data_IF_891144946672
#
_entry.id   IF_891144946672
#
_cell.length_a   1.000
_cell.length_b   1.000
_cell.length_c   1.000
_cell.angle_alpha   90.00
_cell.angle_beta   90.00
_cell.angle_gamma   90.00
#
_symmetry.space_group_name_H-M   'P 1'
#
loop_
_entity.id
_entity.type
_entity.pdbx_description
1 polymer ?
#
# COMPACT_ATOMS: atom_id res chain seq x y z
N UNK A 1 22.21 -24.73 -10.76
CA UNK A 1 21.47 -23.94 -9.59
C UNK A 1 22.47 -23.11 -9.11
N UNK A 2 21.77 -22.30 -9.66
CA UNK A 2 22.76 -20.74 -9.58
C UNK A 2 21.89 -19.20 -8.62
N UNK A 3 22.98 -18.77 -7.49
CA UNK A 3 22.26 -17.86 -6.84
C UNK A 3 21.79 -17.44 -7.10
N UNK A 4 20.50 -16.85 -6.75
CA UNK A 4 19.52 -15.89 -6.26
C UNK A 4 19.53 -15.06 -5.22
N UNK A 5 20.43 -13.72 -5.82
CA UNK A 5 21.02 -12.57 -4.45
C UNK A 5 19.41 -12.08 -3.74
N UNK A 6 19.20 -12.56 -2.80
CA UNK A 6 18.19 -12.43 -2.06
C UNK A 6 17.97 -11.03 -1.58
N UNK A 7 19.20 -10.09 -1.26
CA UNK A 7 19.22 -8.94 -0.97
C UNK A 7 18.73 -7.88 -1.48
N UNK A 8 18.15 -8.03 -2.54
CA UNK A 8 17.07 -7.22 -3.09
C UNK A 8 15.73 -6.63 -2.83
N UNK A 9 15.24 -7.32 -2.23
CA UNK A 9 13.76 -7.48 -1.73
C UNK A 9 13.47 -6.72 -0.83
N UNK A 10 13.95 -5.86 -0.35
CA UNK A 10 13.32 -4.81 1.66
C UNK A 10 13.67 -3.17 1.06
N UNK A 11 13.05 -3.23 0.19
CA UNK A 11 13.18 -1.64 -0.22
C UNK A 11 11.94 -0.92 -0.02
N UNK A 12 11.12 0.10 0.73
CA UNK A 12 9.85 0.89 0.29
C UNK A 12 8.55 0.83 -0.53
N UNK A 13 7.96 1.16 -0.31
CA UNK A 13 6.35 1.12 -1.03
C UNK A 13 6.95 0.89 -2.30
N UNK A 14 7.52 1.89 -2.86
CA UNK A 14 8.33 1.85 -3.91
C UNK A 14 8.95 0.54 -4.43
N UNK A 15 9.48 -0.57 -3.25
CA UNK A 15 10.36 -1.37 -3.49
C UNK A 15 9.20 -2.87 -3.01
N UNK A 16 8.36 -2.42 -2.18
CA UNK A 16 7.06 -3.85 -2.94
C UNK A 16 6.99 -4.01 -4.14
N UNK A 17 6.90 -2.71 -5.06
CA UNK A 17 6.60 -2.64 -6.23
C UNK A 17 8.23 -3.14 -6.94
N UNK A 18 9.14 -3.18 -6.61
CA UNK A 18 10.48 -2.91 -6.97
C UNK A 18 10.74 -4.91 -6.43
N UNK A 19 10.42 -5.39 -5.83
CA UNK A 19 10.50 -6.85 -5.74
C UNK A 19 9.72 -7.31 -6.82
N UNK A 20 8.59 -6.79 -6.83
CA UNK A 20 8.40 -7.26 -8.53
C UNK A 20 9.42 -7.18 -9.79
N UNK A 21 9.92 -6.00 -9.78
CA UNK A 21 10.90 -5.73 -10.84
C UNK A 21 12.55 -5.91 -10.67
N UNK A 22 13.23 -6.48 -9.32
CA UNK A 22 14.34 -6.99 -9.01
C UNK A 22 14.28 -8.31 -10.04
N UNK A 23 12.77 -9.10 -9.85
CA UNK A 23 12.89 -10.39 -10.85
C UNK A 23 13.12 -10.25 -12.21
N UNK A 24 12.44 -8.91 -12.65
CA UNK A 24 12.71 -8.63 -14.11
C UNK A 24 14.47 -7.90 -14.52
N UNK A 25 14.72 -6.87 -13.31
CA UNK A 25 15.84 -6.37 -13.74
C UNK A 25 17.38 -7.26 -13.28
N UNK A 26 16.99 -8.48 -13.17
CA UNK A 26 18.03 -9.56 -12.71
C UNK A 26 17.75 -10.24 -14.32
N UNK A 27 17.02 -10.28 -15.03
CA UNK A 27 16.63 -10.86 -16.20
C UNK A 27 17.26 -10.15 -17.36
N UNK A 28 16.64 -9.07 -17.01
CA UNK A 28 17.46 -7.66 -17.76
C UNK A 28 19.08 -7.78 -17.69
N UNK A 29 19.97 -7.49 -16.65
CA UNK A 29 21.30 -7.77 -16.31
C UNK A 29 21.64 -8.30 -17.27
N UNK A 30 20.90 -9.77 -16.93
CA UNK A 30 21.79 -10.68 -17.67
C UNK A 30 22.12 -10.84 -19.21
N UNK A 31 20.82 -9.83 -20.11
CA UNK A 31 20.67 -9.84 -21.28
C UNK A 31 21.63 -8.23 -21.81
N UNK A 32 21.66 -7.75 -20.54
CA UNK A 32 22.99 -6.28 -21.05
C UNK A 32 24.68 -6.61 -20.59
N UNK A 33 24.71 -8.11 -20.17
CA UNK A 33 26.02 -8.27 -20.00
C UNK A 33 26.38 -9.27 -21.42
N UNK A 34 25.54 -9.69 -22.13
CA UNK A 34 25.72 -10.20 -23.76
C UNK A 34 25.76 -9.22 -24.67
N UNK A 35 25.67 -7.92 -24.58
CA UNK A 35 25.06 -6.98 -25.45
C UNK A 35 26.51 -6.14 -25.74
N UNK A 36 27.07 -5.93 -24.59
CA UNK A 36 28.32 -4.98 -23.94
C UNK A 36 29.68 -5.34 -24.82
N UNK A 37 29.53 -5.93 -26.30
CA UNK A 37 30.56 -6.10 -27.07
C UNK A 37 30.26 -5.26 -28.22
N UNK A 38 29.59 -4.97 -28.82
CA UNK A 38 28.90 -4.41 -29.79
C UNK A 38 28.65 -3.06 -30.41
N UNK A 39 29.12 -1.89 -28.95
CA UNK A 39 28.77 -0.48 -29.28
C UNK A 39 30.03 0.31 -29.12
N UNK A 40 30.38 1.09 -29.88
CA UNK A 40 31.91 2.17 -29.71
C UNK A 40 31.28 3.34 -28.68
N UNK A 41 32.43 3.38 -28.03
CA UNK A 41 31.96 4.57 -27.07
C UNK A 41 31.97 5.85 -27.27
N UNK A 42 30.35 6.20 -27.47
CA UNK A 42 30.22 7.90 -27.00
C UNK A 42 30.54 8.40 -25.66
N UNK A 43 31.49 9.37 -25.45
CA UNK A 43 32.22 10.03 -24.44
C UNK A 43 30.86 9.80 -22.63
N UNK A 44 31.35 8.49 -22.26
CA UNK A 44 30.59 8.24 -20.88
C UNK A 44 30.48 10.42 -20.12
N UNK A 45 31.24 10.98 -20.19
CA UNK A 45 30.78 12.31 -19.36
C UNK A 45 29.73 13.38 -20.38
N UNK A 46 29.04 12.60 -21.58
CA UNK A 46 28.12 13.89 -21.81
C UNK A 46 26.85 13.04 -21.09
N UNK A 47 26.97 11.21 -21.24
CA UNK A 47 25.16 11.14 -20.56
C UNK A 47 25.39 11.55 -19.24
N UNK A 48 26.36 11.34 -18.18
CA UNK A 48 26.26 11.48 -16.66
C UNK A 48 25.67 13.03 -16.77
N UNK A 49 25.95 14.53 -17.45
CA UNK A 49 26.26 15.86 -17.27
C UNK A 49 24.29 15.48 -17.32
N UNK A 50 23.43 15.17 -18.35
CA UNK A 50 22.37 15.18 -19.12
C UNK A 50 21.55 14.57 -18.05
N UNK A 51 21.65 13.18 -17.28
CA UNK A 51 20.82 12.66 -16.13
C UNK A 51 21.46 13.12 -14.64
N UNK A 52 22.24 14.08 -14.84
CA UNK A 52 22.62 14.17 -12.92
C UNK A 52 22.25 15.76 -12.72
N UNK A 53 21.52 16.59 -13.97
CA UNK A 53 21.17 17.99 -13.53
C UNK A 53 19.75 18.11 -13.29
N UNK A 54 18.73 16.94 -13.11
CA UNK A 54 17.60 16.78 -12.77
C UNK A 54 17.02 16.00 -11.30
N UNK A 55 17.93 15.04 -11.01
CA UNK A 55 17.93 14.42 -9.75
C UNK A 55 18.61 14.42 -8.53
N UNK A 56 18.08 15.03 -7.52
CA UNK A 56 18.68 15.17 -5.97
C UNK A 56 18.87 13.62 -5.58
N UNK A 57 20.20 13.55 -5.47
CA UNK A 57 19.87 11.76 -5.03
C UNK A 57 19.59 11.91 -2.96
N UNK A 58 19.63 12.89 -2.78
CA UNK A 58 19.08 13.21 -1.90
C UNK A 58 17.39 13.39 -1.19
N UNK A 59 17.31 13.30 -2.50
CA UNK A 59 15.38 13.91 -2.59
C UNK A 59 14.45 12.75 -1.99
N UNK A 60 14.06 12.71 -0.91
CA UNK A 60 13.13 11.54 -0.94
C UNK A 60 11.92 11.30 -2.34
N UNK A 61 11.33 10.98 -2.86
CA UNK A 61 10.92 10.40 -4.07
C UNK A 61 9.38 11.00 -2.99
N UNK A 62 8.23 11.35 -3.97
CA UNK A 62 6.95 11.62 -3.69
C UNK A 62 6.11 11.35 -4.14
N UNK A 63 4.92 10.63 -3.67
CA UNK A 63 3.78 9.29 -4.08
C UNK A 63 2.56 10.28 -4.11
N UNK A 64 2.03 10.08 -4.65
CA UNK A 64 0.49 11.03 -4.57
C UNK A 64 -0.52 10.11 -5.48
N UNK A 65 -1.30 8.84 -4.78
CA UNK A 65 -2.78 8.25 -5.51
C UNK A 65 -3.34 9.34 -6.09
N UNK A 66 -3.79 8.26 -7.33
CA UNK A 66 -4.93 9.49 -8.17
C UNK A 66 -6.13 8.47 -8.03
N UNK A 67 -7.54 9.41 -7.48
CA UNK A 67 -8.35 8.88 -7.34
C UNK A 67 -9.51 9.39 -8.47
N UNK A 68 -9.72 8.48 -9.60
CA UNK A 68 -9.94 9.36 -11.23
C UNK A 68 -11.35 9.38 -10.75
N UNK A 69 -12.15 8.55 -9.96
CA UNK A 69 -13.55 9.23 -9.65
C UNK A 69 -14.20 9.17 -8.53
N UNK A 70 -13.29 9.54 -7.62
CA UNK A 70 -13.73 9.69 -6.49
C UNK A 70 -14.01 8.93 -5.68
N UNK A 71 -15.22 9.29 -4.51
CA UNK A 71 -15.47 8.05 -3.90
C UNK A 71 -17.01 7.04 -4.78
N UNK A 72 -16.93 7.35 -6.17
CA UNK A 72 -17.59 6.24 -6.99
C UNK A 72 -17.41 5.08 -6.85
N UNK A 73 -18.24 4.41 -6.73
CA UNK A 73 -18.44 2.70 -6.42
C UNK A 73 -19.24 1.79 -6.87
N UNK A 74 -19.08 0.83 -7.51
CA UNK A 74 -20.16 0.15 -7.74
C UNK A 74 -20.83 -0.92 -6.68
N UNK A 75 -19.88 -0.87 -5.39
CA UNK A 75 -20.22 -1.77 -5.06
C UNK A 75 -20.97 -0.86 -2.95
N UNK A 76 -21.05 -0.97 -1.81
CA UNK A 76 -21.44 -0.31 -0.86
C UNK A 76 -21.06 -1.16 0.66
N UNK A 77 -19.70 -1.59 0.33
CA UNK A 77 -19.03 -2.40 1.23
C UNK A 77 -19.19 -1.72 2.57
N UNK A 78 -19.63 -2.78 4.18
CA UNK A 78 -20.28 -1.77 5.03
C UNK A 78 -18.93 -1.18 5.99
N UNK A 79 -17.96 -1.42 5.55
CA UNK A 79 -16.94 -0.71 6.71
C UNK A 79 -16.06 0.16 5.53
N UNK A 80 -16.68 0.67 4.35
CA UNK A 80 -15.49 1.37 3.58
C UNK A 80 -15.95 3.03 4.31
N UNK A 81 -14.70 3.08 4.57
CA UNK A 81 -14.31 4.60 5.28
C UNK A 81 -14.54 5.80 4.05
N UNK A 82 -14.07 5.62 2.80
CA UNK A 82 -13.91 6.21 1.77
C UNK A 82 -15.61 6.64 1.19
N UNK A 83 -16.56 6.01 1.30
CA UNK A 83 -18.14 6.44 0.68
C UNK A 83 -18.52 7.81 1.36
N UNK A 84 -18.00 8.20 2.69
CA UNK A 84 -18.62 9.30 3.17
C UNK A 84 -18.23 10.54 2.55
N UNK A 85 -16.84 10.14 2.03
CA UNK A 85 -15.95 10.82 1.26
C UNK A 85 -16.91 11.87 0.04
N UNK A 86 -17.55 10.97 -0.60
CA UNK A 86 -19.04 12.13 -1.69
C UNK A 86 -19.91 13.31 -0.97
N UNK A 87 -19.63 13.19 0.21
CA UNK A 87 -20.21 14.25 0.86
C UNK A 87 -19.65 15.43 1.39
N UNK A 88 -17.93 15.61 1.04
CA UNK A 88 -17.27 16.52 0.39
C UNK A 88 -17.39 17.50 -0.41
N UNK A 89 -18.00 16.92 -1.61
CA UNK A 89 -17.96 16.93 -3.24
C UNK A 89 -19.30 17.18 -3.50
N UNK A 90 -20.19 17.24 -2.64
CA UNK A 90 -21.64 17.28 -3.15
C UNK A 90 -22.26 18.46 -4.15
N UNK A 91 -21.52 19.57 -4.45
CA UNK A 91 -21.92 21.03 -5.03
C UNK A 91 -20.99 20.94 -6.46
N UNK A 92 -20.13 19.59 -6.82
CA UNK A 92 -19.35 19.04 -7.71
C UNK A 92 -20.57 18.70 -9.01
N UNK A 93 -20.47 19.27 -10.07
CA UNK A 93 -21.23 19.37 -11.15
C UNK A 93 -20.62 16.99 -11.85
N UNK A 94 -19.25 17.50 -11.24
CA UNK A 94 -18.82 15.73 -12.08
C UNK A 94 -17.81 15.31 -10.73
N UNK A 95 -18.08 13.90 -10.84
CA UNK A 95 -17.58 13.14 -9.84
C UNK A 95 -16.16 12.54 -10.73
N UNK A 96 -15.67 12.88 -11.79
CA UNK A 96 -14.71 12.11 -12.64
C UNK A 96 -13.62 13.22 -13.02
N UNK A 97 -12.79 12.84 -12.76
CA UNK A 97 -11.68 14.12 -13.56
C UNK A 97 -11.65 13.99 -14.91
N UNK A 98 -11.70 15.43 -15.30
CA UNK A 98 -11.74 15.89 -16.63
C UNK A 98 -10.39 15.61 -17.19
N UNK A 99 -10.07 15.45 -18.69
CA UNK A 99 -9.08 15.20 -19.35
C UNK A 99 -8.14 16.45 -19.72
N UNK A 100 -8.44 17.35 -18.95
CA UNK A 100 -7.42 18.73 -18.94
C UNK A 100 -6.48 18.23 -17.32
N UNK A 101 -7.55 18.08 -16.52
CA UNK A 101 -7.23 17.64 -14.85
C UNK A 101 -5.75 16.65 -14.66
N UNK A 102 -6.20 15.79 -16.20
CA UNK A 102 -5.89 14.54 -16.04
C UNK A 102 -4.06 14.64 -16.38
N UNK A 103 -4.21 15.55 -17.48
CA UNK A 103 -2.99 16.03 -18.44
C UNK A 103 -2.13 16.64 -17.41
N UNK A 104 -2.56 17.56 -16.63
CA UNK A 104 -1.68 18.61 -15.43
C UNK A 104 -1.31 17.56 -14.67
N UNK A 105 -2.45 16.63 -14.06
CA UNK A 105 -1.57 15.94 -12.86
C UNK A 105 -0.48 15.49 -13.56
N UNK A 106 -0.21 14.66 -14.61
CA UNK A 106 0.34 13.64 -15.40
C UNK A 106 1.82 14.24 -15.18
N UNK A 107 1.73 15.48 -15.92
CA UNK A 107 2.79 16.63 -16.17
C UNK A 107 3.41 16.51 -15.23
N UNK A 108 2.96 17.18 -14.03
CA UNK A 108 3.24 17.75 -12.83
C UNK A 108 3.56 16.61 -11.83
N UNK A 109 3.27 15.31 -11.97
CA UNK A 109 3.77 14.10 -10.93
C UNK A 109 4.70 14.36 -11.52
N UNK A 110 5.10 13.89 -13.17
CA UNK A 110 6.41 12.96 -13.74
C UNK A 110 7.87 13.98 -13.37
N UNK A 111 7.53 15.59 -13.61
CA UNK A 111 8.80 16.28 -13.39
C UNK A 111 8.68 16.56 -11.94
N UNK A 112 7.69 16.42 -10.92
CA UNK A 112 8.30 16.34 -9.31
C UNK A 112 9.09 15.27 -8.57
N UNK A 113 9.05 14.34 -9.69
CA UNK A 113 9.83 13.18 -9.28
C UNK A 113 11.40 13.15 -9.50
N UNK A 114 11.79 12.53 -8.24
CA UNK A 114 13.55 12.68 -7.83
C UNK A 114 14.15 11.60 -8.46
N UNK A 115 13.22 10.33 -8.83
CA UNK A 115 13.75 9.02 -9.22
C UNK A 115 14.02 8.51 -10.96
N UNK A 116 14.28 8.20 -11.31
CA UNK A 116 14.25 7.40 -12.69
C UNK A 116 12.81 6.50 -12.69
N UNK A 117 12.48 5.79 -11.65
CA UNK A 117 10.99 5.29 -11.98
C UNK A 117 10.14 6.22 -11.09
N UNK A 118 9.02 6.09 -12.16
CA UNK A 118 7.90 7.35 -11.32
C UNK A 118 6.44 5.96 -11.78
N UNK A 119 6.14 5.55 -10.37
CA UNK A 119 5.11 4.63 -10.04
C UNK A 119 3.21 5.66 -10.05
N UNK A 120 2.89 5.29 -10.96
CA UNK A 120 1.29 5.90 -10.89
C UNK A 120 0.29 4.43 -10.42
N UNK A 121 -0.50 5.11 -8.82
CA UNK A 121 -0.90 4.58 -8.38
C UNK A 121 -2.47 4.98 -8.44
N UNK A 122 -3.40 3.93 -9.50
CA UNK A 122 -5.01 4.39 -9.34
C UNK A 122 -5.88 3.81 -8.63
N UNK A 123 -6.49 4.54 -7.66
CA UNK A 123 -7.22 4.17 -6.64
C UNK A 123 -8.70 5.20 -6.88
N UNK A 124 -9.30 4.73 -5.62
CA UNK A 124 -10.47 5.19 -4.97
C UNK A 124 -11.77 4.65 -4.66
N UNK A 125 -12.89 5.05 -5.12
CA UNK A 125 -13.83 4.03 -4.78
C UNK A 125 -14.02 2.68 -5.71
N UNK A 126 -13.94 2.80 -6.97
CA UNK A 126 -13.86 1.72 -7.95
C UNK A 126 -13.27 2.34 -9.06
N UNK A 127 -11.81 1.78 -9.19
CA UNK A 127 -11.12 2.33 -10.37
C UNK A 127 -11.70 2.11 -12.26
N UNK A 128 -12.25 0.54 -12.01
CA UNK A 128 -12.69 0.45 -13.27
C UNK A 128 -14.46 0.89 -13.83
N UNK A 129 -14.62 2.04 -12.63
CA UNK A 129 -15.80 3.11 -13.73
C UNK A 129 -15.03 3.88 -14.79
N UNK A 130 -14.13 3.76 -14.46
CA UNK A 130 -13.79 5.09 -15.75
C UNK A 130 -13.35 3.97 -16.64
N UNK A 131 -13.64 4.02 -17.67
CA UNK A 131 -13.88 3.24 -19.03
C UNK A 131 -12.40 3.21 -19.12
N UNK A 132 -11.79 2.31 -20.26
CA UNK A 132 -10.46 1.56 -20.38
C UNK A 132 -9.76 2.86 -21.55
N UNK A 133 -10.38 3.48 -22.18
CA UNK A 133 -10.13 4.94 -23.13
C UNK A 133 -9.71 5.65 -22.33
N UNK A 134 -10.15 5.78 -20.99
CA UNK A 134 -9.51 6.69 -19.90
C UNK A 134 -8.17 6.66 -20.00
N UNK A 135 -8.09 5.02 -18.95
CA UNK A 135 -6.41 4.35 -19.34
C UNK A 135 -5.54 4.66 -20.52
N UNK A 136 -6.22 4.42 -21.70
CA UNK A 136 -4.95 4.19 -22.79
C UNK A 136 -4.66 5.80 -23.08
N UNK A 137 -5.33 6.63 -22.82
CA UNK A 137 -5.23 8.75 -22.60
C UNK A 137 -3.99 8.80 -21.64
N UNK A 138 -3.86 8.03 -20.41
CA UNK A 138 -2.94 8.48 -19.32
C UNK A 138 -2.01 7.69 -20.13
N UNK A 139 -1.85 6.54 -20.55
CA UNK A 139 -0.64 6.12 -21.04
C UNK A 139 -0.09 7.00 -22.03
N UNK A 140 -0.64 7.40 -23.53
CA UNK A 140 0.01 8.16 -24.14
C UNK A 140 0.35 9.36 -23.27
N UNK A 141 -0.45 10.47 -22.58
CA UNK A 141 0.31 10.97 -21.64
C UNK A 141 1.49 10.60 -21.24
N UNK A 142 1.26 9.69 -20.40
CA UNK A 142 2.40 9.75 -19.65
C UNK A 142 3.62 9.21 -20.69
N UNK A 143 3.74 8.67 -21.77
CA UNK A 143 4.52 8.54 -22.96
C UNK A 143 5.23 9.36 -23.62
N UNK A 144 4.31 10.60 -23.05
CA UNK A 144 4.59 12.04 -23.96
C UNK A 144 5.47 12.58 -22.64
N UNK A 145 4.98 12.86 -21.43
CA UNK A 145 6.02 13.65 -20.28
C UNK A 145 7.05 12.68 -19.67
N UNK A 146 7.25 11.61 -20.05
CA UNK A 146 7.85 10.76 -19.83
C UNK A 146 9.82 11.34 -19.49
N UNK A 147 9.92 12.28 -20.59
CA UNK A 147 11.20 12.33 -20.67
C UNK A 147 12.84 11.79 -20.53
N UNK A 148 12.24 9.99 -20.61
CA UNK A 148 13.57 9.12 -19.99
C UNK A 148 13.52 8.54 -19.15
N UNK A 149 12.45 8.40 -18.36
CA UNK A 149 12.08 7.88 -17.21
C UNK A 149 11.05 6.41 -17.40
N UNK A 150 11.32 5.60 -16.38
CA UNK A 150 10.63 4.55 -16.67
C UNK A 150 8.95 5.01 -15.83
N UNK A 151 8.13 4.13 -16.65
CA UNK A 151 6.87 4.46 -16.12
C UNK A 151 6.12 2.90 -15.36
N UNK A 152 5.45 2.83 -14.41
CA UNK A 152 5.07 2.07 -14.11
C UNK A 152 3.66 2.42 -13.36
N UNK A 153 3.10 1.55 -13.41
CA UNK A 153 1.09 1.60 -12.92
C UNK A 153 0.71 0.45 -12.09
N UNK A 154 -0.05 1.09 -10.80
CA UNK A 154 -0.45 -0.34 -10.24
C UNK A 154 -2.32 0.15 -10.06
N UNK A 155 -3.34 -0.35 -10.34
CA UNK A 155 -4.27 -0.06 -9.95
C UNK A 155 -5.35 -1.00 -9.03
N UNK A 156 -6.05 -0.32 -7.75
CA UNK A 156 -6.87 -0.89 -6.85
C UNK A 156 -8.08 -1.41 -7.90
N UNK A 157 -9.10 -2.34 -7.51
CA UNK A 157 -10.22 -2.87 -7.99
C UNK A 157 -10.81 -3.88 -6.90
N UNK A 158 -11.94 -3.89 -6.87
CA UNK A 158 -12.70 -4.80 -6.43
C UNK A 158 -13.04 -5.97 -7.36
N UNK A 159 -12.43 -5.71 -8.28
CA UNK A 159 -12.14 -7.07 -9.50
C UNK A 159 -13.71 -6.90 -9.93
N UNK A 160 -14.89 -6.63 -9.46
CA UNK A 160 -16.63 -7.24 -10.11
C UNK A 160 -16.75 -6.50 -11.80
N UNK A 161 -15.62 -5.56 -12.20
CA UNK A 161 -16.10 -5.16 -13.04
C UNK A 161 -15.03 -5.31 -14.19
N UNK A 162 -13.77 -6.90 -13.87
CA UNK A 162 -13.01 -7.02 -15.13
C UNK A 162 -14.00 -7.79 -15.98
N UNK A 163 -13.00 -7.39 -17.05
CA UNK A 163 -13.11 -8.45 -18.52
C UNK A 163 -12.13 -9.27 -19.27
N UNK A 164 -12.40 -9.79 -20.27
CA UNK A 164 -10.88 -10.05 -21.12
C UNK A 164 -10.55 -8.87 -21.36
N UNK A 165 -11.03 -7.64 -21.99
CA UNK A 165 -10.74 -6.41 -22.67
C UNK A 165 -9.85 -6.27 -21.44
N UNK A 166 -9.84 -6.02 -20.19
CA UNK A 166 -9.62 -5.41 -18.96
C UNK A 166 -8.28 -6.00 -18.90
N UNK A 167 -8.13 -7.00 -19.21
CA UNK A 167 -7.21 -8.10 -18.71
C UNK A 167 -6.83 -8.45 -20.05
N UNK A 168 -6.64 -8.26 -21.00
CA UNK A 168 -5.90 -7.79 -21.95
C UNK A 168 -4.78 -6.71 -22.01
N UNK A 169 -5.51 -5.05 -21.57
CA UNK A 169 -5.15 -4.02 -21.84
C UNK A 169 -4.25 -4.10 -20.58
N UNK A 170 -4.44 -4.62 -18.87
CA UNK A 170 -3.48 -4.98 -17.71
C UNK A 170 -2.37 -5.53 -18.31
N UNK A 171 -2.20 -7.21 -19.01
CA UNK A 171 -1.00 -7.38 -19.38
C UNK A 171 -0.09 -6.62 -20.50
N UNK A 172 -0.85 -6.29 -21.34
CA UNK A 172 -0.01 -5.49 -22.34
C UNK A 172 0.70 -4.17 -21.94
N UNK A 173 0.13 -3.41 -20.89
CA UNK A 173 0.81 -2.18 -19.90
C UNK A 173 1.42 -2.49 -19.01
N UNK A 174 1.17 -3.49 -18.64
CA UNK A 174 2.06 -4.13 -17.21
C UNK A 174 1.67 -3.64 -16.03
N UNK A 175 0.22 -3.60 -15.74
CA UNK A 175 -0.24 -2.99 -14.67
C UNK A 175 -0.04 -3.94 -13.89
N UNK A 176 0.13 -3.63 -12.74
CA UNK A 176 0.18 -4.66 -10.89
C UNK A 176 -1.47 -4.32 -10.88
N UNK A 177 -2.13 -5.53 -10.67
CA UNK A 177 -3.77 -4.88 -9.93
C UNK A 177 -3.71 -5.60 -8.46
N UNK A 178 -4.22 -4.92 -7.94
CA UNK A 178 -4.38 -4.52 -6.12
C UNK A 178 -5.65 -5.15 -6.41
N UNK A 179 -5.99 -6.48 -5.71
CA UNK A 179 -7.81 -7.04 -5.67
C UNK A 179 -8.05 -7.07 -4.86
N UNK A 180 -9.03 -6.32 -3.96
CA UNK A 180 -9.70 -6.29 -2.73
C UNK A 180 -10.99 -7.72 -2.55
N UNK A 181 -10.17 -8.04 -1.78
CA UNK A 181 -10.95 -9.42 -1.44
C UNK A 181 -10.95 -10.10 0.36
N UNK A 182 -11.33 -10.48 1.08
CA UNK A 182 -11.23 -10.46 2.40
C UNK A 182 -11.46 -12.02 2.90
N UNK A 183 -10.68 -13.08 2.41
CA UNK A 183 -10.99 -14.14 2.07
C UNK A 183 -12.02 -15.16 1.36
N UNK A 184 -12.46 -16.55 2.20
CA UNK A 184 -13.34 -16.69 1.91
C UNK A 184 -14.83 -16.49 1.44
N UNK A 185 -15.56 -17.07 0.88
CA UNK A 185 -16.91 -16.15 0.40
C UNK A 185 -17.63 -16.01 1.79
N UNK A 186 -18.05 -16.39 2.87
CA UNK A 186 -18.46 -16.44 4.10
C UNK A 186 -17.78 -15.18 4.63
N UNK A 187 -16.72 -15.05 4.89
CA UNK A 187 -16.20 -13.53 5.68
C UNK A 187 -16.07 -12.26 4.28
N UNK A 188 -16.15 -12.47 3.25
CA UNK A 188 -16.09 -11.71 1.94
C UNK A 188 -17.28 -10.89 1.84
N UNK A 189 -18.80 -11.59 1.84
CA UNK A 189 -19.53 -11.78 1.84
C UNK A 189 -20.74 -11.13 2.95
N UNK A 190 -20.06 -11.04 4.34
CA UNK A 190 -19.88 -10.57 4.84
C UNK A 190 -20.32 -8.60 5.18
N UNK A 191 -19.59 -7.98 4.67
CA UNK A 191 -19.29 -6.59 4.46
C UNK A 191 -19.01 -6.16 2.87
N UNK A 192 -18.99 -6.84 2.11
CA UNK A 192 -18.73 -6.45 0.65
C UNK A 192 -19.72 -6.62 0.09
N UNK A 193 -20.64 -6.00 -0.39
CA UNK A 193 -22.08 -6.37 -0.76
C UNK A 193 -22.29 -4.53 -1.67
N UNK A 194 -22.96 -5.12 -2.91
CA UNK A 194 -23.73 -4.21 -3.82
C UNK A 194 -24.63 -2.78 -2.73
N UNK A 195 -24.46 -1.90 -3.59
CA UNK A 195 -26.08 -1.18 -3.08
C UNK A 195 -27.02 -1.48 -2.57
N UNK A 196 -27.41 -2.75 -3.28
CA UNK A 196 -28.96 -3.59 -2.72
C UNK A 196 -28.56 -4.80 -2.02
N UNK A 197 -27.06 -4.85 -1.33
CA UNK A 197 -27.05 -6.13 -0.27
C UNK A 197 -26.29 -7.23 -0.93
N UNK A 198 -26.38 -7.31 -2.07
CA UNK A 198 -25.70 -8.79 -2.70
C UNK A 198 -24.74 -9.26 -2.70
N UNK A 199 -24.65 -10.38 -2.20
CA UNK A 199 -23.26 -11.05 -2.01
C UNK A 199 -22.10 -10.58 -3.90
N UNK A 200 -20.78 -10.18 -3.15
CA UNK A 200 -20.26 -10.30 -4.46
C UNK A 200 -18.91 -11.16 -4.19
N UNK A 201 -18.71 -12.03 -4.05
CA UNK A 201 -17.47 -12.99 -3.74
C UNK A 201 -17.35 -13.79 -5.37
N UNK A 202 -18.71 -14.25 -5.88
CA UNK A 202 -18.16 -14.94 -6.99
C UNK A 202 -18.25 -13.93 -8.07
N UNK A 203 -18.29 -12.89 -8.23
CA UNK A 203 -18.05 -11.97 -9.11
C UNK A 203 -16.66 -11.25 -9.24
N UNK A 204 -15.71 -11.54 -7.65
CA UNK A 204 -14.38 -10.98 -7.65
C UNK A 204 -13.65 -12.00 -8.16
N UNK A 205 -14.39 -13.75 -7.51
CA UNK A 205 -13.16 -14.97 -8.09
C UNK A 205 -13.07 -15.01 -9.76
N UNK A 206 -14.86 -14.23 -10.13
CA UNK A 206 -14.80 -14.49 -11.70
C UNK A 206 -13.56 -13.49 -12.23
N UNK A 207 -13.45 -11.93 -11.58
CA UNK A 207 -12.58 -11.90 -11.99
C UNK A 207 -11.05 -12.10 -11.67
N UNK A 208 -10.50 -12.30 -10.68
CA UNK A 208 -9.36 -13.44 -10.28
C UNK A 208 -9.12 -14.72 -11.27
N UNK A 209 -10.31 -15.41 -11.71
CA UNK A 209 -9.88 -16.11 -12.74
C UNK A 209 -9.32 -15.55 -14.37
N UNK A 210 -10.40 -14.43 -14.55
CA UNK A 210 -9.60 -13.89 -15.82
C UNK A 210 -8.44 -13.38 -15.62
N UNK A 211 -7.76 -12.76 -14.35
CA UNK A 211 -6.45 -12.19 -14.15
C UNK A 211 -5.44 -13.32 -14.19
N UNK A 212 -5.89 -14.34 -13.82
CA UNK A 212 -4.91 -15.68 -13.61
C UNK A 212 -5.26 -16.27 -15.30
N UNK A 213 -5.70 -16.03 -15.71
CA UNK A 213 -6.25 -16.74 -17.28
C UNK A 213 -5.22 -16.01 -18.50
N UNK A 214 -5.37 -13.94 -18.27
CA UNK A 214 -4.39 -13.58 -19.19
C UNK A 214 -3.14 -13.45 -18.42
N UNK A 215 -2.74 -14.08 -17.44
CA UNK A 215 -1.54 -13.86 -16.82
C UNK A 215 -1.02 -12.80 -16.43
N UNK A 216 -1.83 -11.89 -15.57
CA UNK A 216 -1.90 -10.48 -15.18
C UNK A 216 -1.63 -10.26 -13.76
N UNK A 217 -0.30 -9.85 -13.65
CA UNK A 217 0.14 -9.77 -12.13
C UNK A 217 -0.76 -8.97 -11.57
N UNK A 218 -1.04 -9.95 -10.19
CA UNK A 218 -2.03 -8.76 -9.06
C UNK A 218 -1.81 -9.66 -7.44
N UNK A 219 -2.02 -8.75 -6.71
CA UNK A 219 -1.73 -9.15 -5.23
C UNK A 219 -3.19 -8.87 -4.78
N UNK A 220 -3.30 -9.32 -3.06
CA UNK A 220 -4.66 -9.19 -2.79
C UNK A 220 -4.33 -8.12 -1.61
N UNK A 221 -5.45 -7.16 -1.60
CA UNK A 221 -5.85 -6.60 -0.28
C UNK A 221 -6.61 -6.90 0.22
N UNK A 222 -6.42 -7.58 1.76
CA UNK A 222 -7.97 -8.21 2.53
C UNK A 222 -7.98 -7.18 4.13
N UNK A 223 -9.37 -7.54 4.22
CA UNK A 223 -9.27 -6.16 5.56
C UNK A 223 -9.92 -6.90 6.61
N UNK A 224 -8.92 -7.36 7.57
CA UNK A 224 -8.85 -7.68 8.52
C UNK A 224 -10.50 -6.74 9.46
N UNK A 225 -11.52 -7.91 10.15
CA UNK A 225 -12.34 -7.26 10.69
C UNK A 225 -12.60 -7.96 12.16
N UNK A 226 -14.09 -7.59 12.43
CA UNK A 226 -14.07 -8.47 14.12
C UNK A 226 -14.66 -9.81 13.77
N UNK A 227 -15.38 -10.01 12.42
CA UNK A 227 -15.72 -11.98 11.99
C UNK A 227 -14.69 -12.37 11.23
N UNK A 228 -13.65 -12.40 10.37
CA UNK A 228 -12.97 -13.24 10.13
C UNK A 228 -11.82 -13.24 11.09
N UNK A 229 -10.91 -12.25 11.59
CA UNK A 229 -10.15 -12.14 12.54
C UNK A 229 -9.86 -13.68 13.33
N UNK A 230 -10.96 -14.17 13.37
CA UNK A 230 -11.42 -15.24 14.58
C UNK A 230 -10.81 -16.45 13.84
N UNK A 231 -10.62 -16.74 12.48
CA UNK A 231 -10.55 -17.57 11.48
C UNK A 231 -9.16 -17.20 10.73
N UNK A 232 -7.92 -17.56 11.35
CA UNK A 232 -6.49 -17.16 10.67
C UNK A 232 -6.25 -18.04 9.49
N UNK A 233 -6.31 -19.32 9.86
CA UNK A 233 -6.07 -19.94 9.00
C UNK A 233 -6.80 -20.59 7.94
N UNK A 234 -8.14 -20.17 8.05
CA UNK A 234 -8.95 -20.86 7.11
C UNK A 234 -8.83 -19.45 6.08
N UNK A 235 -8.70 -17.97 6.72
CA UNK A 235 -8.37 -16.68 6.05
C UNK A 235 -6.87 -17.03 4.96
N UNK A 236 -6.03 -17.59 5.60
CA UNK A 236 -4.53 -17.56 5.53
C UNK A 236 -4.50 -19.06 3.94
N UNK A 237 -5.22 -20.00 4.11
CA UNK A 237 -5.20 -20.88 3.37
C UNK A 237 -6.79 -20.82 2.17
N UNK A 238 -7.37 -20.06 2.26
CA UNK A 238 -8.33 -19.23 0.99
C UNK A 238 -7.64 -18.91 0.07
N UNK A 239 -6.24 -17.86 0.43
CA UNK A 239 -5.37 -16.99 -0.49
C UNK A 239 -4.42 -18.12 -0.74
N UNK A 240 -3.77 -19.21 -0.28
CA UNK A 240 -3.43 -20.43 -1.15
C UNK A 240 -3.95 -21.34 -1.94
N UNK A 241 -4.86 -21.19 -1.72
CA UNK A 241 -6.09 -22.21 -2.73
C UNK A 241 -6.30 -21.67 -3.83
N UNK A 242 -6.53 -20.06 -3.75
CA UNK A 242 -6.72 -19.38 -4.72
C UNK A 242 -5.24 -18.57 -5.84
N UNK A 243 -4.28 -19.06 -5.32
CA UNK A 243 -2.48 -19.18 -5.91
C UNK A 243 -2.65 -17.46 -5.63
N UNK A 244 -2.69 -17.27 -4.71
CA UNK A 244 -1.95 -15.39 -4.40
C UNK A 244 -1.32 -15.65 -3.57
N UNK A 245 0.29 -15.00 -4.13
CA UNK A 245 1.35 -15.17 -3.31
C UNK A 245 2.16 -14.05 -2.51
N UNK A 246 1.20 -12.63 -3.02
CA UNK A 246 1.46 -11.49 -2.65
C UNK A 246 -0.06 -10.81 -1.51
N UNK A 247 0.14 -10.92 -0.42
CA UNK A 247 -1.36 -10.71 0.43
C UNK A 247 -0.42 -9.37 1.38
N UNK A 248 -1.36 -8.35 1.48
CA UNK A 248 -1.68 -7.07 2.41
C UNK A 248 -2.38 -7.32 3.24
N UNK A 249 -2.93 -7.44 4.30
CA UNK A 249 -3.51 -7.36 5.75
C UNK A 249 -3.79 -5.72 6.24
N UNK A 250 -5.03 -5.38 6.37
CA UNK A 250 -5.26 -4.24 6.75
C UNK A 250 -6.49 -4.12 7.84
N UNK A 251 -5.82 -4.16 8.83
CA UNK A 251 -7.00 -4.47 10.25
C UNK A 251 -7.86 -3.47 10.44
N UNK A 252 -8.82 -3.25 10.24
CA UNK A 252 -9.72 -2.23 10.19
C UNK A 252 -10.48 -1.77 11.27
N UNK A 253 -10.17 -0.65 11.77
CA UNK A 253 -10.69 0.11 13.29
C UNK A 253 -10.77 1.95 12.80
N UNK A 254 -12.74 1.47 13.00
CA UNK A 254 -13.27 2.69 12.87
C UNK A 254 -14.08 3.68 14.19
N UNK A 255 -13.87 4.80 14.15
CA UNK A 255 -15.27 5.46 14.90
C UNK A 255 -15.98 6.94 14.40
N UNK A 256 -16.92 6.40 15.15
CA UNK A 256 -17.92 7.50 14.90
C UNK A 256 -18.07 8.70 15.45
N UNK A 257 -17.96 9.73 15.15
CA UNK A 257 -18.01 11.28 15.83
C UNK A 257 -19.06 12.61 15.51
N UNK A 258 -19.68 13.44 16.00
CA UNK A 258 -20.93 13.93 15.31
C UNK A 258 -19.45 15.63 14.70
N UNK A 259 -19.67 15.25 13.88
CA UNK A 259 -19.09 16.45 12.47
C UNK A 259 -19.87 17.02 11.70
N UNK A 260 -19.25 18.29 11.77
CA UNK A 260 -20.65 19.67 10.89
C UNK A 260 -20.56 19.78 9.32
N UNK A 261 -19.28 19.01 8.92
CA UNK A 261 -19.00 19.00 7.55
C UNK A 261 -19.46 17.50 6.40
N UNK A 262 -20.50 17.34 6.83
CA UNK A 262 -21.41 15.91 6.36
C UNK A 262 -20.00 14.63 6.45
N UNK A 263 -19.06 14.51 7.30
CA UNK A 263 -18.35 13.08 7.67
C UNK A 263 -18.77 12.61 9.01
N UNK A 264 -18.75 11.44 9.03
CA UNK A 264 -18.81 10.98 10.33
C UNK A 264 -17.81 9.97 10.90
N UNK A 265 -16.84 9.59 10.39
CA UNK A 265 -15.79 9.10 10.44
C UNK A 265 -14.75 10.08 11.45
N UNK A 266 -14.19 9.20 12.26
CA UNK A 266 -12.57 10.30 12.99
C UNK A 266 -11.65 10.18 11.93
N UNK A 267 -11.13 11.34 12.15
CA UNK A 267 -9.88 11.95 11.07
C UNK A 267 -8.36 11.08 11.95
N UNK A 268 -8.32 10.40 13.11
CA UNK A 268 -7.55 9.74 13.31
C UNK A 268 -7.15 10.29 14.85
N UNK A 269 -5.98 10.94 15.60
CA UNK A 269 -5.52 11.13 16.57
C UNK A 269 -6.56 12.03 17.71
N UNK A 270 -7.61 12.20 16.89
CA UNK A 270 -8.84 12.73 18.50
C UNK A 270 -9.14 11.74 19.53
N UNK A 271 -9.39 12.24 20.35
CA UNK A 271 -9.80 11.02 21.44
C UNK A 271 -11.42 11.44 21.36
N UNK A 272 -12.19 10.29 21.70
CA UNK A 272 -13.31 9.78 21.91
C UNK A 272 -13.86 9.43 20.66
N UNK A 273 -15.27 9.53 20.56
CA UNK A 273 -16.18 8.80 19.67
C UNK A 273 -16.33 6.99 19.83
N UNK A 274 -17.30 6.75 18.68
CA UNK A 274 -18.15 5.58 19.51
C UNK A 274 -17.22 4.55 18.46
N UNK A 275 -16.04 3.29 18.89
CA UNK A 275 -16.23 2.59 18.01
C UNK A 275 -16.89 1.53 17.23
N UNK A 276 -17.15 1.38 15.92
CA UNK A 276 -18.11 0.69 15.33
C UNK A 276 -17.63 -0.77 15.29
N UNK A 277 -18.84 -1.47 15.17
CA UNK A 277 -18.67 -2.72 15.63
C UNK A 277 -17.64 -3.51 15.09
N UNK A 278 -17.64 -3.75 13.82
CA UNK A 278 -16.33 -4.39 12.66
C UNK A 278 -15.47 -4.30 12.68
N UNK A 279 -14.56 -3.26 13.86
CA UNK A 279 -13.36 -2.78 14.22
C UNK A 279 -13.14 -4.13 14.90
N UNK A 280 -11.79 -4.51 14.26
CA UNK A 280 -11.39 -5.43 14.74
C UNK A 280 -10.50 -4.99 16.06
N UNK A 281 -10.57 -6.17 17.39
CA UNK A 281 -10.14 -6.06 18.86
C UNK A 281 -8.59 -6.00 18.59
N UNK A 282 -7.22 -5.34 19.61
CA UNK A 282 -6.38 -5.76 19.27
C UNK A 282 -6.30 -6.93 19.99
N UNK A 283 -6.52 -7.88 20.68
CA UNK A 283 -6.42 -9.16 20.68
C UNK A 283 -6.62 -9.89 19.53
N UNK A 284 -8.04 -9.86 18.58
CA UNK A 284 -8.32 -10.41 17.75
C UNK A 284 -6.87 -10.35 16.72
N UNK A 285 -6.62 -9.01 16.79
CA UNK A 285 -5.54 -9.12 15.77
C UNK A 285 -4.14 -9.12 16.15
N UNK A 286 -3.93 -9.31 17.09
CA UNK A 286 -2.47 -9.59 17.59
C UNK A 286 -2.52 -11.32 17.31
N UNK A 287 -3.86 -12.41 18.08
CA UNK A 287 -4.46 -13.78 17.47
C UNK A 287 -3.80 -14.08 16.32
N UNK A 288 -4.66 -13.24 15.01
CA UNK A 288 -4.45 -13.51 13.85
C UNK A 288 -3.13 -13.57 13.07
N UNK A 289 -2.17 -12.55 13.69
CA UNK A 289 -0.99 -12.48 12.94
C UNK A 289 -0.17 -13.07 13.44
N UNK A 290 -0.37 -13.88 15.00
CA UNK A 290 0.91 -14.72 15.53
C UNK A 290 0.49 -15.95 14.80
N UNK A 291 -1.04 -16.73 14.72
CA UNK A 291 -1.50 -17.77 13.85
C UNK A 291 -0.86 -18.07 12.53
N UNK A 292 -1.07 -16.90 11.68
CA UNK A 292 -1.01 -16.47 10.35
C UNK A 292 0.72 -17.36 10.59
N UNK A 293 1.22 -16.45 11.46
CA UNK A 293 3.17 -16.46 11.13
C UNK A 293 3.57 -17.59 11.87
N UNK A 294 2.90 -18.27 12.14
CA UNK A 294 3.18 -19.69 12.48
C UNK A 294 2.96 -20.82 11.41
N UNK A 295 2.46 -20.66 10.77
CA UNK A 295 1.50 -21.39 9.58
C UNK A 295 2.68 -20.84 8.90
N UNK A 296 3.23 -19.83 8.40
CA UNK A 296 4.06 -19.08 6.83
C UNK A 296 5.73 -19.54 7.53
N UNK A 297 5.74 -18.97 8.49
CA UNK A 297 7.16 -19.32 8.76
C UNK A 297 8.12 -20.55 8.90
N UNK A 298 7.15 -21.87 9.07
CA UNK A 298 7.44 -23.33 8.85
C UNK A 298 7.56 -23.75 7.57
N UNK A 299 6.64 -22.72 6.41
CA UNK A 299 6.39 -23.80 5.04
C UNK A 299 6.42 -22.49 4.03
N UNK A 300 6.25 -21.35 4.28
CA UNK A 300 6.12 -20.46 3.30
C UNK A 300 7.02 -19.46 3.19
N UNK A 301 8.04 -19.15 3.37
CA UNK A 301 9.13 -18.24 3.75
C UNK A 301 9.64 -18.21 2.32
N UNK A 302 9.34 -17.02 1.68
CA UNK A 302 9.89 -17.12 -0.13
C UNK A 302 9.38 -17.43 -1.12
N UNK A 303 7.95 -18.09 -0.80
CA UNK A 303 6.94 -18.38 -1.23
C UNK A 303 6.10 -17.95 -1.66
N UNK A 304 5.21 -17.36 -0.36
CA UNK A 304 4.26 -16.36 -0.06
C UNK A 304 4.60 -15.14 0.49
N UNK A 305 4.41 -14.05 0.62
CA UNK A 305 4.77 -12.37 0.49
C UNK A 305 3.63 -12.07 1.65
N UNK A 306 3.98 -11.85 2.82
CA UNK A 306 2.85 -11.21 3.94
C UNK A 306 3.56 -9.74 4.14
N UNK A 307 2.82 -8.71 3.55
CA UNK A 307 3.43 -7.22 3.80
C UNK A 307 4.11 -7.35 5.05
N UNK A 308 3.23 -7.35 5.88
CA UNK A 308 3.06 -6.81 7.21
C UNK A 308 4.59 -7.91 8.01
N UNK A 309 4.83 -9.12 7.55
CA UNK A 309 6.31 -9.67 7.93
C UNK A 309 7.12 -9.62 7.20
N UNK A 310 6.64 -8.76 5.96
CA UNK A 310 7.97 -8.66 5.28
C UNK A 310 8.40 -7.58 5.86
N UNK A 311 7.57 -6.14 5.44
CA UNK A 311 7.92 -5.16 6.94
C UNK A 311 8.77 -5.13 8.02
N UNK A 312 8.11 -6.38 8.59
CA UNK A 312 8.82 -6.57 10.73
C UNK A 312 9.93 -6.90 10.24
N UNK A 313 10.36 -7.83 9.19
CA UNK A 313 11.83 -8.16 8.79
C UNK A 313 12.47 -7.20 8.54
N UNK A 314 12.14 -6.37 7.44
CA UNK A 314 13.06 -4.61 7.29
C UNK A 314 13.37 -4.40 8.42
N UNK A 315 12.31 -3.22 9.17
CA UNK A 315 12.45 -3.21 10.60
C UNK A 315 14.07 -3.70 11.20
N UNK A 316 13.70 -4.88 11.40
CA UNK A 316 14.78 -5.71 12.23
C UNK A 316 15.78 -6.17 11.72
N UNK A 317 16.19 -5.02 10.50
CA UNK A 317 17.48 -5.42 9.46
C UNK A 317 17.71 -3.96 9.62
N UNK A 318 16.83 -2.70 10.25
CA UNK A 318 17.39 -1.95 9.97
C UNK A 318 16.69 -0.84 8.53
N UNK A 319 16.47 -1.40 7.80
CA UNK A 319 15.97 -0.97 6.70
C UNK A 319 14.26 -0.69 6.96
N UNK A 320 14.40 0.03 5.63
CA UNK A 320 12.97 1.02 5.38
C UNK A 320 12.23 -0.32 5.39
N UNK A 321 10.88 0.11 6.19
CA UNK A 321 10.15 -1.13 6.26
C UNK A 321 8.96 -0.54 4.55
N UNK A 322 8.97 -1.35 3.56
CA UNK A 322 7.65 -1.14 2.50
C UNK A 322 6.52 -0.62 3.05
N UNK A 323 6.02 -0.51 4.11
CA UNK A 323 4.76 0.01 4.71
C UNK A 323 5.14 0.76 5.84
N UNK A 324 4.00 2.12 5.29
CA UNK A 324 4.14 3.09 6.00
C UNK A 324 3.17 3.23 7.25
N UNK A 325 2.85 1.87 8.08
CA UNK A 325 2.20 1.86 9.18
C UNK A 325 3.57 1.78 10.05
N UNK A 326 4.32 0.60 9.70
CA UNK A 326 5.07 0.29 10.21
C UNK A 326 6.28 1.19 9.96
N UNK A 327 6.48 2.47 9.75
CA UNK A 327 7.93 3.33 9.45
C UNK A 327 7.49 4.05 10.35
N UNK A 328 9.11 4.75 10.22
CA UNK A 328 9.03 5.97 11.56
C UNK A 328 8.62 7.48 11.16
N UNK A 329 8.01 7.65 9.77
CA UNK A 329 7.52 8.77 9.71
C UNK A 329 6.26 8.43 8.19
N UNK A 330 5.32 9.26 8.30
CA UNK A 330 4.42 8.94 7.28
C UNK A 330 4.98 9.26 6.09
N UNK A 331 5.97 10.38 5.81
CA UNK A 331 6.72 10.49 4.31
C UNK A 331 6.08 11.62 3.81
N UNK A 332 6.01 11.06 2.11
CA UNK A 332 5.77 12.10 0.95
C UNK A 332 4.63 11.43 0.15
N UNK A 333 3.82 10.69 1.31
CA UNK A 333 2.85 10.21 0.40
C UNK A 333 1.57 10.92 0.56
N UNK A 334 0.97 11.60 -0.38
CA UNK A 334 -0.54 12.08 -0.67
C UNK A 334 -1.59 11.06 -1.92
N UNK A 335 -3.04 11.87 -1.57
CA UNK A 335 -3.79 11.52 -2.55
C UNK A 335 -4.27 12.78 -3.40
N UNK A 336 -4.49 12.43 -4.81
CA UNK A 336 -5.32 13.68 -5.32
C UNK A 336 -6.78 13.32 -5.62
N UNK A 337 -7.75 14.12 -5.65
CA UNK A 337 -9.35 13.51 -5.84
C UNK A 337 -9.30 14.40 -6.88
N UNK A 338 -10.71 13.43 -7.49
CA UNK A 338 -11.07 14.09 -8.99
C UNK A 338 -11.18 15.37 -9.52
N UNK A 339 -11.28 16.11 -8.60
CA UNK A 339 -11.37 17.81 -8.65
C UNK A 339 -10.17 18.56 -8.80
N UNK A 340 -8.71 18.20 -8.07
CA UNK A 340 -7.20 17.99 -8.15
C UNK A 340 -7.02 18.82 -6.58
N UNK A 341 -8.03 18.69 -5.61
CA UNK A 341 -7.52 18.69 -4.20
C UNK A 341 -6.40 17.68 -4.11
N UNK A 342 -5.35 17.80 -3.10
CA UNK A 342 -4.54 16.90 -2.89
C UNK A 342 -4.22 17.27 -1.26
N UNK A 343 -4.59 15.90 -0.58
CA UNK A 343 -4.81 15.68 0.90
C UNK A 343 -3.32 14.64 1.28
N UNK A 344 -3.00 15.10 2.70
CA UNK A 344 -1.62 14.44 3.17
C UNK A 344 -1.70 12.96 2.96
N UNK A 345 -2.47 12.30 3.13
CA UNK A 345 -2.88 10.78 3.06
C UNK A 345 -4.24 10.13 2.42
N UNK A 346 -4.57 9.26 2.01
CA UNK A 346 -5.68 8.88 1.65
C UNK A 346 -6.37 8.22 3.14
N UNK A 347 -5.96 7.71 3.94
CA UNK A 347 -6.90 8.09 4.94
C UNK A 347 -7.48 9.23 5.95
N UNK A 348 -6.79 10.29 5.65
CA UNK A 348 -7.18 11.71 5.85
C UNK A 348 -7.54 12.50 5.17
N UNK A 349 -8.19 12.35 4.21
CA UNK A 349 -9.27 12.86 3.19
C UNK A 349 -10.26 13.76 3.92
N UNK A 350 -9.38 14.43 4.81
CA UNK A 350 -10.91 15.78 5.41
C UNK A 350 -9.94 17.35 4.97
N UNK A 351 -11.06 17.91 5.30
CA UNK A 351 -10.70 19.85 4.90
C UNK A 351 -9.26 19.82 5.93
N UNK A 352 -9.05 19.57 7.19
CA UNK A 352 -7.99 19.82 8.11
C UNK A 352 -6.71 19.34 7.40
N UNK A 353 -6.91 18.93 6.54
CA UNK A 353 -5.57 17.79 5.78
C UNK A 353 -5.29 17.64 4.54
N UNK A 354 -6.41 19.30 4.08
CA UNK A 354 -5.95 19.14 2.33
C UNK A 354 -4.74 20.29 2.46
N UNK A 355 -4.13 20.10 1.55
CA UNK A 355 -2.90 20.52 1.07
C UNK A 355 -2.96 21.59 0.24
N UNK A 356 -3.78 21.65 -1.05
CA UNK A 356 -4.67 22.55 -1.85
C UNK A 356 -5.05 22.05 -3.14
N UNK A 357 -5.09 22.77 -4.01
CA UNK A 357 -5.74 22.54 -5.30
C UNK A 357 -4.64 22.15 -6.52
N UNK A 358 -4.29 21.73 -7.37
CA UNK A 358 -2.82 21.38 -8.27
C UNK A 358 -3.52 22.49 -9.27
N UNK A 359 -4.62 23.69 -9.73
CA UNK A 359 -4.81 24.22 -10.29
C UNK A 359 -3.74 25.26 -9.64
N UNK A 360 -3.60 25.55 -8.44
CA UNK A 360 -3.43 26.63 -8.04
C UNK A 360 -2.14 26.60 -7.12
N UNK A 361 -1.61 25.11 -6.79
CA UNK A 361 -0.28 24.93 -6.51
C UNK A 361 0.39 23.96 -6.85
N UNK A 362 1.71 23.36 -7.00
CA UNK A 362 2.09 22.51 -7.39
C UNK A 362 2.29 21.24 -6.82
N UNK A 363 2.37 19.64 -7.50
CA UNK A 363 2.34 18.79 -6.34
C UNK A 363 3.76 19.24 -5.45
N UNK A 364 4.92 19.59 -6.23
CA UNK A 364 5.94 19.47 -5.32
C UNK A 364 5.91 20.61 -4.71
N UNK A 365 5.20 21.83 -4.43
CA UNK A 365 4.89 22.65 -3.32
C UNK A 365 4.05 21.90 -2.14
N UNK A 366 2.52 21.13 -2.40
CA UNK A 366 2.25 20.62 -1.99
C UNK A 366 2.73 19.55 -1.23
N UNK A 367 3.42 18.49 -1.59
CA UNK A 367 4.13 17.21 -0.89
C UNK A 367 5.23 17.69 -0.19
N UNK A 368 6.42 18.93 -0.25
CA UNK A 368 7.37 19.25 0.37
C UNK A 368 6.66 20.56 0.99
N UNK A 369 5.58 20.94 1.26
CA UNK A 369 5.29 22.16 2.28
C UNK A 369 5.08 21.85 3.68
N UNK A 370 5.38 22.62 4.77
CA UNK A 370 5.41 22.69 5.93
C UNK A 370 4.29 21.80 6.52
N UNK A 371 3.00 21.88 5.27
CA UNK A 371 1.91 21.15 6.44
C UNK A 371 2.16 19.88 5.86
N UNK A 372 2.95 19.24 4.98
CA UNK A 372 3.05 17.70 4.87
C UNK A 372 3.91 17.41 5.29
N UNK A 373 5.20 18.32 5.72
CA UNK A 373 6.62 17.64 6.59
C UNK A 373 5.84 17.83 7.89
N UNK A 374 5.02 18.59 8.56
CA UNK A 374 4.71 18.31 9.86
C UNK A 374 3.44 17.24 10.19
N UNK A 375 2.78 16.59 9.05
CA UNK A 375 1.72 15.67 8.84
C UNK A 375 2.48 14.46 8.63
N UNK A 376 3.88 14.53 8.31
CA UNK A 376 4.81 13.05 7.91
C UNK A 376 5.28 12.93 9.59
N UNK A 377 6.07 13.91 10.11
CA UNK A 377 6.44 14.06 11.57
C UNK A 377 5.54 13.58 12.63
N UNK A 378 4.50 13.81 12.26
CA UNK A 378 3.46 13.99 13.38
C UNK A 378 3.65 12.55 14.16
N UNK A 379 3.51 11.51 13.38
CA UNK A 379 3.66 10.04 13.33
C UNK A 379 4.85 9.49 14.34
N UNK A 380 6.10 10.66 14.12
CA UNK A 380 7.41 10.49 15.45
C UNK A 380 6.59 11.67 16.70
N UNK A 381 6.74 12.41 16.44
CA UNK A 381 7.29 13.76 17.33
C UNK A 381 5.71 13.42 18.60
N UNK A 382 4.58 12.53 18.32
CA UNK A 382 3.83 12.45 19.12
C UNK A 382 3.50 11.38 19.60
N UNK A 383 4.79 10.74 19.78
CA UNK A 383 4.54 9.03 20.45
C UNK A 383 4.62 9.58 21.87
N UNK A 384 3.60 8.67 22.49
CA UNK A 384 3.52 8.67 24.27
C UNK A 384 4.46 8.26 24.72
N UNK A 385 4.76 8.38 25.83
CA UNK A 385 5.81 7.64 26.92
C UNK A 385 5.71 6.04 26.77
N UNK A 386 4.44 5.62 26.85
CA UNK A 386 5.18 3.96 26.64
C UNK A 386 5.61 3.49 25.41
N UNK A 387 5.47 4.23 24.52
CA UNK A 387 5.96 4.05 22.94
C UNK A 387 7.08 4.29 22.88
N UNK A 388 7.80 5.76 23.53
CA UNK A 388 9.11 5.99 23.72
C UNK A 388 10.21 5.10 24.41
N UNK A 389 9.21 4.47 25.46
CA UNK A 389 9.99 3.22 26.76
C UNK A 389 9.66 1.88 25.85
N UNK A 390 8.93 1.69 24.32
CA UNK A 390 8.76 0.11 24.34
C UNK A 390 9.93 -0.26 23.44
N UNK A 391 10.14 -1.46 23.92
CA UNK A 391 11.75 -2.62 23.31
C UNK A 391 10.92 -2.41 21.84
N UNK A 392 9.97 -2.40 21.58
CA UNK A 392 9.43 -2.61 19.79
C UNK A 392 9.30 -1.46 19.23
N UNK A 393 9.57 -0.21 19.74
CA UNK A 393 9.54 0.87 19.17
C UNK A 393 10.13 1.44 17.97
N UNK A 394 11.19 0.49 17.72
CA UNK A 394 12.13 0.48 16.46
C UNK A 394 11.10 -0.83 14.96
N UNK A 395 10.43 -1.58 15.91
CA UNK A 395 9.25 -2.03 14.48
C UNK A 395 8.08 -1.62 14.65
N UNK A 396 7.76 -1.13 15.61
CA UNK A 396 6.26 -0.57 15.30
C UNK A 396 6.15 0.95 14.95
N UNK A 397 7.23 1.70 15.42
CA UNK A 397 7.12 3.38 15.27
C UNK A 397 5.76 4.07 15.83
N UNK A 398 5.29 3.37 16.83
CA UNK A 398 3.35 3.38 17.36
C UNK A 398 2.12 3.74 15.99
N UNK A 399 3.08 2.63 14.77
CA UNK A 399 1.65 2.92 14.06
C UNK A 399 0.97 3.52 13.17
N UNK A 400 -0.24 3.31 12.64
CA UNK A 400 -0.90 4.34 12.06
C UNK A 400 -1.36 5.38 12.77
N UNK A 401 -1.29 6.93 12.70
CA UNK A 401 -1.95 7.75 13.42
C UNK A 401 -3.37 7.96 13.46
N UNK A 402 -3.89 7.44 12.09
CA UNK A 402 -5.30 7.14 12.06
C UNK A 402 -6.25 6.04 13.53
N UNK A 403 -4.86 5.23 14.19
CA UNK A 403 -5.14 4.56 15.01
C UNK A 403 -4.65 4.80 16.17
N UNK A 404 -4.39 5.92 16.72
CA UNK A 404 -3.68 6.44 17.73
C UNK A 404 -4.68 7.55 18.84
N UNK A 405 -5.54 6.61 19.36
CA UNK A 405 -6.70 7.45 19.69
C UNK A 405 -7.16 7.00 21.38
N UNK A 406 -6.13 6.29 22.07
CA UNK A 406 -6.28 5.71 23.19
C UNK A 406 -5.31 6.18 23.87
N UNK A 407 -5.47 6.13 25.46
CA UNK A 407 -4.47 7.07 26.63
C UNK A 407 -3.47 5.69 26.54
N UNK A 408 -1.95 6.04 27.22
CA UNK A 408 -0.90 5.23 27.49
C UNK A 408 -1.21 4.48 28.70
N UNK A 409 -0.22 3.99 29.83
CA UNK A 409 -0.75 3.26 31.00
C UNK A 409 -0.03 4.84 31.83
N UNK A 410 0.26 5.75 31.24
CA UNK A 410 0.85 7.03 32.16
C UNK A 410 -0.50 8.01 32.19
N UNK A 411 -1.48 7.97 30.90
CA UNK A 411 -2.50 8.93 30.53
C UNK A 411 -2.12 9.62 29.79
N UNK A 412 -1.29 9.48 28.99
CA UNK A 412 -0.76 10.14 27.42
C UNK A 412 -1.67 9.79 26.39
N UNK A 413 -2.05 11.18 25.63
CA UNK A 413 -3.31 11.13 24.63
C UNK A 413 -2.15 10.11 23.66
N UNK A 414 -2.71 9.17 22.04
CA UNK A 414 -1.60 9.12 21.22
C UNK A 414 -1.17 7.42 21.26
N UNK A 415 -1.90 6.65 22.14
CA UNK A 415 -1.56 5.28 22.00
C UNK A 415 -2.45 4.42 21.07
N UNK A 416 -1.37 3.43 19.58
CA UNK A 416 -2.32 3.16 19.25
C UNK A 416 -3.68 1.90 19.84
N UNK A 417 -4.62 1.89 18.98
CA UNK A 417 -5.36 1.25 19.38
C UNK A 417 -5.42 -0.81 19.69
N UNK A 418 -4.51 -0.84 17.99
CA UNK A 418 -4.20 -2.08 18.66
C UNK A 418 -2.82 -2.21 19.08
N UNK A 419 -2.58 -1.38 19.82
CA UNK A 419 -1.01 -1.58 20.38
C UNK A 419 -0.65 -3.10 20.98
N UNK A 420 -1.66 -3.41 21.91
CA UNK A 420 -1.48 -4.99 22.33
C UNK A 420 -1.43 -6.05 21.85
N UNK A 421 -1.66 -5.86 20.84
CA UNK A 421 -2.22 -6.82 19.41
C UNK A 421 -1.02 -6.80 19.03
N UNK A 422 0.12 -5.79 18.67
CA UNK A 422 1.44 -5.63 17.94
C UNK A 422 2.58 -6.06 19.01
N UNK A 423 2.29 -5.45 20.15
CA UNK A 423 2.92 -5.95 21.21
C UNK A 423 3.12 -7.61 21.47
N UNK A 424 1.82 -8.38 21.20
CA UNK A 424 1.62 -9.97 21.24
C UNK A 424 2.92 -10.59 20.15
N UNK A 425 2.66 -9.74 18.98
CA UNK A 425 3.27 -10.04 17.60
C UNK A 425 4.72 -10.10 17.41
N UNK A 426 4.74 -8.92 17.79
CA UNK A 426 6.75 -8.85 17.83
C UNK A 426 7.05 -9.30 18.77
N UNK A 427 6.43 -9.57 20.31
CA UNK A 427 6.98 -10.55 21.08
C UNK A 427 7.49 -12.05 20.17
N UNK A 428 6.39 -12.48 19.86
CA UNK A 428 6.12 -13.88 19.09
C UNK A 428 6.97 -14.08 18.08
N UNK A 429 7.20 -13.05 17.21
CA UNK A 429 8.11 -13.52 16.14
C UNK A 429 9.30 -13.30 16.45
N UNK A 430 9.61 -12.24 17.25
CA UNK A 430 10.98 -12.39 17.80
C UNK A 430 12.59 -13.55 17.33
N UNK A 431 12.27 -14.02 17.88
CA UNK A 431 12.82 -15.54 18.26
C UNK A 431 13.20 -15.86 16.14
N UNK A 432 12.27 -16.00 15.73
CA UNK A 432 12.54 -16.02 14.12
C UNK A 432 12.76 -14.94 13.58
N UNK A 433 12.57 -13.41 14.07
CA UNK A 433 13.32 -12.41 12.93
C UNK A 433 14.66 -12.46 13.19
N UNK A 434 15.03 -12.77 14.62
CA UNK A 434 16.50 -12.65 15.11
C UNK A 434 17.16 -13.65 14.01
N UNK A 435 16.28 -14.76 14.22
CA UNK A 435 17.39 -15.58 13.01
C UNK A 435 17.56 -15.75 11.84
N UNK A 436 16.69 -14.67 11.19
CA UNK A 436 15.85 -14.70 9.77
C UNK A 436 17.08 -12.94 9.83
N UNK A 437 17.53 -12.49 10.58
CA UNK A 437 18.31 -11.42 10.29
C UNK A 437 19.81 -11.95 10.67
N UNK A 438 20.14 -12.97 11.10
CA UNK A 438 21.61 -13.48 11.35
C UNK A 438 21.73 -14.15 9.76
N UNK A 439 20.78 -15.11 9.49
CA UNK A 439 20.90 -15.43 7.72
C UNK A 439 20.81 -13.91 6.55
N UNK A 440 20.29 -13.17 6.83
CA UNK A 440 20.71 -12.13 5.67
C UNK A 440 22.03 -11.04 6.16
N UNK A 441 22.34 -10.99 7.58
CA UNK A 441 23.84 -10.86 7.65
C UNK A 441 24.88 -11.62 7.37
N UNK A 442 24.44 -12.84 7.29
CA UNK A 442 25.65 -13.65 6.27
C UNK A 442 25.53 -14.01 5.10
N UNK A 443 24.79 -13.44 4.60
CA UNK A 443 24.12 -13.47 2.86
C UNK A 443 23.42 -14.76 2.69
N UNK A 444 22.72 -15.28 3.68
CA UNK A 444 21.93 -16.67 3.48
C UNK A 444 20.49 -16.25 3.15
N UNK A 445 19.93 -17.13 2.50
CA UNK A 445 18.44 -17.08 2.94
C UNK A 445 17.78 -17.01 3.41
N UNK A 446 16.92 -15.94 4.33
CA UNK A 446 16.06 -15.89 5.43
C UNK A 446 15.15 -17.20 5.17
N UNK A 447 14.78 -17.90 4.39
CA UNK A 447 14.30 -19.22 4.06
C UNK A 447 14.38 -20.68 4.87
N UNK A 448 15.68 -19.79 5.41
CA UNK A 448 16.62 -21.15 6.17
C UNK A 448 15.92 -21.49 7.83
N UNK A 449 14.96 -20.20 7.65
CA UNK A 449 14.54 -20.39 9.18
C UNK A 449 13.22 -21.05 9.26
N UNK A 450 12.70 -22.18 8.06
CA UNK A 450 12.14 -22.78 8.11
C UNK A 450 12.97 -24.41 8.93
N UNK A 451 14.46 -24.33 8.36
CA UNK A 451 14.55 -25.55 9.12
C UNK A 451 15.02 -25.59 10.77
N UNK A 452 15.13 -24.40 10.99
CA UNK A 452 15.11 -23.92 12.24
C UNK A 452 14.14 -23.63 13.34
N UNK A 453 12.73 -23.98 12.81
CA UNK A 453 11.57 -24.14 13.37
C UNK A 453 11.73 -25.76 13.66
N UNK A 454 11.96 -26.30 12.38
CA UNK A 454 11.52 -28.21 12.49
C UNK A 454 12.76 -28.40 13.56
N UNK A 455 14.09 -27.78 13.62
CA UNK A 455 14.77 -28.51 14.71
C UNK A 455 14.40 -27.93 16.20
N UNK A 456 13.95 -26.88 16.65
CA UNK A 456 13.25 -26.76 17.74
C UNK A 456 11.94 -27.30 18.56
N UNK A 457 11.69 -27.75 17.56
CA UNK A 457 10.09 -28.77 18.05
C UNK A 457 11.03 -30.23 18.37
#
# INVERSE_FOLDING_TARGET
MENMNIISCIFDIEQYILSYLCYHITNMIRISWEIQFLVLPLPYHLYINIYMSTINPFARPLYVMLKPAGSLCNLRCKYCYYLEKNNLYQDQKSHVISDQMLEKFIKEYIESQTTPDVLFCWHGGETLMRPISFYRKALELQRTYARGRRIDNSIQTNATLLTDEWCEFFRENNFLVGVSIDGPQEFHDEYRRTATGKPTFHKVMQGIRLLNKHGVEWNALAVVNDFNADYPLDFYHFFKEIGCHYIQFTPIVERKISRNDGLSLAPGMEEGGELIDFSVTPEQWGNFLCTIFDEWVRNDVGQYYIQIFDATLANWVGVQPGLCTLAKECGHAGVMEFNGDVYSCDHFVYPEHLLGNIQNKTITEMMYGEKQKAFSRLKHDCLPQQCRECQWQFACHGECPKNRFVRDKYGNPGLNYLCKGYRQFFEHVKPYMDFMKGELAAQRPPANVMNFVINAE
#
